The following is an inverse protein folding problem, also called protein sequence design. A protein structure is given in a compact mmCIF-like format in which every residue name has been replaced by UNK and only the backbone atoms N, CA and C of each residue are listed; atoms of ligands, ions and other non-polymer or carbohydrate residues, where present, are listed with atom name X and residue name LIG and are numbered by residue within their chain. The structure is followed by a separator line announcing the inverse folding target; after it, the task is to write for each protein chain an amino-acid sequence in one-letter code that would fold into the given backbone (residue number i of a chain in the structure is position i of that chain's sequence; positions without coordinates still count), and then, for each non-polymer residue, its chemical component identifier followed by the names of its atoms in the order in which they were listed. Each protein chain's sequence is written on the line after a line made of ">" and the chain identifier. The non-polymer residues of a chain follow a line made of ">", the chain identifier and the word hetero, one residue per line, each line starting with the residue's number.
data_IF_270087169224
#
_entry.id   IF_270087169224
#
_cell.length_a   1.000
_cell.length_b   1.000
_cell.length_c   1.000
_cell.angle_alpha   90.00
_cell.angle_beta   90.00
_cell.angle_gamma   90.00
#
_symmetry.space_group_name_H-M   'P 1'
#
loop_
_entity.id
_entity.type
_entity.pdbx_description
1 polymer ?
#
# COMPACT_ATOMS: atom_id res chain seq x y z
N UNK A 1 -20.83 -13.48 -6.28
CA UNK A 1 -19.47 -14.11 -6.72
C UNK A 1 -17.99 -14.21 -5.86
N UNK A 2 -17.99 -15.67 -5.82
CA UNK A 2 -16.88 -16.13 -4.49
C UNK A 2 -15.53 -15.33 -4.46
N UNK A 3 -15.42 -14.91 -5.30
CA UNK A 3 -13.80 -14.55 -5.90
C UNK A 3 -13.55 -13.44 -4.98
N UNK A 4 -14.62 -11.90 -4.49
CA UNK A 4 -14.22 -11.27 -3.94
C UNK A 4 -13.54 -11.31 -2.36
N UNK A 5 -13.78 -12.35 -1.66
CA UNK A 5 -13.01 -13.36 -0.69
C UNK A 5 -11.61 -13.45 -0.46
N UNK A 6 -11.13 -13.96 -1.58
CA UNK A 6 -9.94 -14.36 -1.79
C UNK A 6 -8.88 -13.38 -1.94
N UNK A 7 -9.38 -12.26 -2.52
CA UNK A 7 -8.42 -11.19 -2.68
C UNK A 7 -8.45 -10.06 -1.88
N UNK A 8 -9.10 -10.14 -0.75
CA UNK A 8 -8.90 -9.59 0.79
C UNK A 8 -7.80 -9.52 1.60
N UNK A 9 -7.35 -10.76 1.55
CA UNK A 9 -6.62 -11.28 2.71
C UNK A 9 -5.13 -11.77 2.28
N UNK A 10 -4.82 -11.62 0.93
CA UNK A 10 -3.59 -11.65 -0.02
C UNK A 10 -2.53 -10.68 0.71
N UNK A 11 -1.25 -10.72 0.31
CA UNK A 11 0.05 -9.66 0.90
C UNK A 11 -0.34 -8.77 -0.42
N UNK A 12 -0.04 -7.55 -0.75
CA UNK A 12 -0.49 -6.54 -1.41
C UNK A 12 0.54 -6.42 -2.87
N UNK A 13 2.05 -7.35 -2.88
CA UNK A 13 2.95 -7.47 -3.45
C UNK A 13 2.48 -8.57 -4.06
N UNK A 14 1.72 -9.74 -3.38
CA UNK A 14 1.39 -10.77 -4.62
C UNK A 14 0.03 -10.29 -5.89
N UNK A 15 -0.95 -9.63 -4.85
CA UNK A 15 -1.84 -9.23 -5.47
C UNK A 15 -1.58 -8.46 -6.70
N UNK A 16 -0.62 -7.57 -6.66
CA UNK A 16 0.10 -6.95 -7.85
C UNK A 16 0.57 -7.64 -8.82
N UNK A 17 1.81 -8.71 -8.32
CA UNK A 17 2.52 -9.43 -9.19
C UNK A 17 1.23 -10.82 -9.99
N UNK A 18 0.46 -11.15 -9.47
CA UNK A 18 -0.65 -11.59 -10.27
C UNK A 18 -1.63 -11.16 -11.01
N UNK A 19 -1.92 -9.77 -11.25
CA UNK A 19 -2.06 -8.87 -11.80
C UNK A 19 -1.50 -8.47 -13.26
N UNK A 20 -0.13 -8.55 -12.58
CA UNK A 20 0.73 -8.31 -14.06
C UNK A 20 0.61 -9.34 -14.69
N UNK A 21 0.83 -10.73 -13.63
CA UNK A 21 1.29 -12.04 -14.30
C UNK A 21 0.37 -12.29 -15.73
N UNK A 22 -1.05 -12.01 -14.98
CA UNK A 22 -2.28 -12.54 -15.78
C UNK A 22 -1.96 -11.28 -17.51
N UNK A 23 -1.96 -10.12 -17.30
CA UNK A 23 -2.00 -9.66 -17.99
C UNK A 23 -1.00 -9.96 -19.13
N UNK A 24 0.39 -10.13 -18.70
CA UNK A 24 1.50 -10.31 -19.48
C UNK A 24 1.29 -11.59 -20.05
N UNK A 25 0.59 -12.66 -19.43
CA UNK A 25 0.66 -14.08 -19.99
C UNK A 25 -0.75 -14.30 -21.23
N UNK A 26 -1.39 -13.34 -20.74
CA UNK A 26 -2.42 -12.72 -22.17
C UNK A 26 -1.86 -11.82 -22.75
N UNK A 27 -1.25 -10.71 -23.08
CA UNK A 27 -0.46 -10.49 -24.16
C UNK A 27 0.56 -11.05 -24.89
N UNK A 28 1.40 -12.19 -23.92
CA UNK A 28 2.38 -13.40 -24.83
C UNK A 28 1.12 -14.21 -25.68
N UNK A 29 -0.15 -14.39 -25.52
CA UNK A 29 -0.87 -15.23 -26.08
C UNK A 29 -1.59 -14.86 -27.03
N UNK A 30 -1.97 -13.15 -26.96
CA UNK A 30 -2.00 -12.41 -28.35
C UNK A 30 -1.45 -12.86 -29.47
N UNK A 31 0.34 -12.32 -29.55
CA UNK A 31 1.81 -12.33 -29.60
C UNK A 31 1.46 -13.68 -30.44
N UNK A 32 1.72 -14.69 -29.91
CA UNK A 32 1.76 -15.84 -30.33
C UNK A 32 0.43 -16.64 -31.78
N UNK A 33 -1.16 -15.95 -31.00
CA UNK A 33 -1.80 -15.96 -31.90
C UNK A 33 -1.23 -14.95 -33.29
N UNK A 34 -1.38 -13.84 -33.06
CA UNK A 34 -0.94 -13.16 -33.88
C UNK A 34 0.39 -13.42 -34.93
N UNK A 35 1.54 -14.29 -34.62
CA UNK A 35 2.49 -14.86 -35.42
C UNK A 35 1.79 -16.17 -36.21
N UNK A 36 0.75 -16.77 -35.38
CA UNK A 36 0.23 -18.01 -36.42
C UNK A 36 -0.57 -17.06 -37.82
N UNK A 37 -1.61 -16.11 -37.49
CA UNK A 37 -2.34 -15.51 -38.24
C UNK A 37 -1.45 -15.39 -39.33
N UNK A 38 -0.15 -14.78 -38.80
CA UNK A 38 0.97 -14.15 -39.99
C UNK A 38 1.53 -15.14 -40.67
N UNK A 39 2.00 -16.36 -39.81
CA UNK A 39 2.18 -17.58 -41.27
C UNK A 39 1.04 -18.09 -41.80
N UNK A 40 0.13 -18.14 -41.35
CA UNK A 40 -0.80 -18.53 -42.36
C UNK A 40 -1.27 -17.76 -43.86
N UNK A 41 -0.84 -16.39 -43.44
CA UNK A 41 -1.37 -15.43 -44.38
C UNK A 41 0.09 -15.10 -45.62
N UNK A 42 1.19 -15.52 -44.61
CA UNK A 42 2.46 -15.55 -45.67
C UNK A 42 2.20 -17.13 -46.53
N UNK A 43 2.01 -18.01 -45.96
CA UNK A 43 1.85 -19.57 -46.77
C UNK A 43 0.73 -19.29 -48.06
N UNK A 44 -0.68 -18.87 -47.64
CA UNK A 44 -1.37 -18.86 -48.58
C UNK A 44 -1.29 -17.30 -49.53
N UNK A 45 -0.05 -16.61 -49.48
CA UNK A 45 0.59 -15.69 -50.02
C UNK A 45 1.43 -16.36 -51.14
N UNK A 46 2.41 -17.37 -50.77
CA UNK A 46 3.15 -18.27 -51.29
C UNK A 46 2.71 -19.41 -52.29
N UNK A 47 1.47 -19.50 -51.67
CA UNK A 47 1.02 -20.60 -52.67
C UNK A 47 0.13 -19.68 -53.89
N UNK A 48 -0.38 -18.19 -53.95
CA UNK A 48 -1.08 -17.65 -55.10
C UNK A 48 0.52 -17.00 -55.82
N UNK A 49 1.62 -16.85 -55.42
CA UNK A 49 2.71 -16.60 -56.19
C UNK A 49 3.34 -17.37 -56.85
N UNK A 50 3.71 -18.54 -56.07
CA UNK A 50 4.92 -19.22 -56.67
C UNK A 50 4.21 -20.59 -56.88
N UNK A 51 2.97 -20.42 -56.49
CA UNK A 51 2.08 -22.19 -56.70
C UNK A 51 1.20 -22.02 -58.17
N UNK A 52 0.32 -21.20 -57.67
CA UNK A 52 -0.99 -20.80 -58.96
C UNK A 52 -0.57 -19.80 -59.77
N UNK A 53 -0.19 -18.58 -59.61
CA UNK A 53 0.74 -17.84 -60.53
C UNK A 53 1.29 -18.25 -61.87
N UNK A 54 2.48 -19.07 -61.33
CA UNK A 54 3.08 -19.84 -61.86
C UNK A 54 2.40 -20.52 -62.87
N UNK A 55 1.58 -21.61 -62.48
CA UNK A 55 0.73 -22.34 -63.34
C UNK A 55 0.03 -21.59 -64.54
N UNK A 56 -0.83 -20.58 -64.10
CA UNK A 56 -1.03 -19.37 -65.01
C UNK A 56 0.26 -18.94 -66.45
N UNK A 57 1.21 -18.31 -65.79
CA UNK A 57 1.79 -18.16 -66.48
C UNK A 57 2.85 -19.56 -67.63
N UNK A 58 2.87 -20.34 -66.84
CA UNK A 58 3.35 -21.36 -67.69
C UNK A 58 2.59 -22.23 -68.93
N UNK A 59 1.11 -21.88 -68.63
CA UNK A 59 0.20 -22.18 -69.56
C UNK A 59 -0.29 -20.89 -70.75
N UNK A 60 0.26 -19.96 -70.40
CA UNK A 60 0.08 -18.70 -71.37
C UNK A 60 1.56 -19.04 -71.99
N UNK A 61 2.56 -19.24 -71.80
CA UNK A 61 3.87 -19.35 -72.48
C UNK A 61 2.92 -20.97 -73.37
N UNK A 62 2.75 -21.78 -73.13
CA UNK A 62 2.49 -22.80 -73.75
C UNK A 62 1.83 -22.53 -75.37
N UNK A 63 0.69 -21.50 -74.99
CA UNK A 63 0.06 -20.53 -76.20
C UNK A 63 1.24 -20.20 -76.89
N UNK A 64 1.85 -19.16 -76.65
CA UNK A 64 2.95 -18.70 -77.32
C UNK A 64 4.08 -19.38 -78.00
N UNK A 65 4.28 -20.56 -77.47
CA UNK A 65 5.30 -21.70 -78.60
C UNK A 65 4.39 -22.63 -79.46
N UNK A 66 2.95 -22.84 -79.35
CA UNK A 66 2.20 -23.21 -80.07
C UNK A 66 1.78 -22.39 -81.26
N UNK A 67 1.20 -21.08 -80.88
CA UNK A 67 1.29 -20.29 -82.14
C UNK A 67 2.97 -20.12 -82.47
N UNK A 68 4.11 -19.85 -82.23
CA UNK A 68 5.39 -19.64 -83.05
C UNK A 68 5.15 -21.09 -83.95
N UNK A 69 5.02 -22.30 -83.22
CA UNK A 69 5.30 -23.52 -84.70
C UNK A 69 4.24 -23.50 -85.37
N UNK A 70 2.93 -22.87 -85.39
CA UNK A 70 2.39 -22.57 -86.40
C UNK A 70 2.58 -21.38 -87.24
N UNK A 71 3.00 -20.58 -87.00
CA UNK A 71 3.45 -19.64 -87.88
C UNK A 71 4.98 -20.09 -88.24
N UNK A 72 6.08 -20.84 -87.88
CA UNK A 72 7.01 -21.24 -88.76
C UNK A 72 6.29 -22.35 -89.58
N UNK A 73 4.98 -23.09 -89.69
CA UNK A 73 4.95 -24.17 -90.48
C UNK A 73 4.26 -23.10 -91.42
N UNK A 74 3.19 -22.16 -91.53
CA UNK A 74 2.32 -21.83 -92.47
C UNK A 74 4.19 -20.67 -93.11
N UNK A 75 4.92 -20.52 -92.64
CA UNK A 75 6.18 -19.57 -93.04
C UNK A 75 6.30 -20.43 -94.29
N UNK A 76 7.19 -21.63 -94.04
CA UNK A 76 7.99 -23.11 -94.63
C UNK A 76 6.72 -23.30 -95.73
N UNK A 77 5.49 -23.27 -95.35
CA UNK A 77 4.56 -23.36 -97.03
C UNK A 77 4.62 -21.91 -97.98
N UNK A 78 4.66 -20.90 -97.25
CA UNK A 78 4.67 -19.46 -97.96
C UNK A 78 5.82 -19.34 -98.71
N UNK A 79 6.95 -19.10 -97.87
CA UNK A 79 8.49 -18.90 -98.58
C UNK A 79 8.63 -20.27 -99.45
N UNK A 80 9.00 -21.33 -98.69
CA UNK A 80 9.80 -22.74 -99.55
C UNK A 80 10.87 -22.28 -99.60
N UNK A 81 11.63 -21.41 -99.56
CA UNK A 81 13.33 -21.40 -99.93
C UNK A 81 14.46 -21.91 -99.00
N UNK A 82 15.20 -22.97 -98.93
CA UNK A 82 16.08 -23.69 -98.26
C UNK A 82 16.58 -22.84 -97.14
N UNK A 83 16.79 -21.44 -96.67
CA UNK A 83 17.06 -20.97 -95.79
C UNK A 83 16.21 -20.81 -94.98
N UNK A 84 14.88 -20.04 -95.14
CA UNK A 84 13.63 -19.90 -94.74
C UNK A 84 13.87 -21.42 -93.80
N UNK A 85 13.01 -22.13 -94.47
CA UNK A 85 12.99 -23.56 -94.12
C UNK A 85 14.18 -24.00 -93.33
N UNK A 86 14.71 -24.16 -93.29
CA UNK A 86 15.79 -24.48 -92.05
C UNK A 86 15.89 -23.53 -90.84
N UNK A 87 15.58 -21.89 -90.86
CA UNK A 87 15.37 -21.20 -89.88
C UNK A 87 14.07 -21.44 -89.23
N UNK A 88 12.88 -21.84 -89.70
CA UNK A 88 11.56 -22.12 -89.39
C UNK A 88 11.65 -23.52 -88.58
N UNK A 89 12.25 -24.12 -89.19
CA UNK A 89 12.60 -25.44 -88.73
C UNK A 89 13.45 -25.59 -87.25
N UNK A 90 14.29 -24.29 -87.38
CA UNK A 90 15.16 -24.52 -85.50
C UNK A 90 14.40 -24.02 -84.71
N UNK A 91 13.58 -22.59 -85.22
CA UNK A 91 12.25 -22.33 -84.44
C UNK A 91 11.29 -22.69 -83.67
N UNK A 92 11.23 -24.10 -84.59
CA UNK A 92 9.95 -25.20 -84.23
C UNK A 92 10.72 -25.90 -83.00
N UNK A 93 11.81 -26.53 -83.94
CA UNK A 93 12.73 -27.40 -81.99
C UNK A 93 12.62 -26.96 -81.37
N UNK A 94 13.10 -25.64 -81.30
CA UNK A 94 13.19 -24.52 -79.78
C UNK A 94 12.10 -24.65 -78.89
N UNK A 95 10.94 -24.30 -79.88
CA UNK A 95 9.46 -24.10 -79.64
C UNK A 95 9.03 -25.78 -78.82
N UNK A 96 9.21 -26.75 -79.54
CA UNK A 96 9.25 -28.30 -79.01
C UNK A 96 9.74 -28.40 -77.49
N UNK A 97 11.07 -28.16 -77.44
CA UNK A 97 11.59 -27.88 -76.54
C UNK A 97 11.26 -27.41 -75.40
N UNK A 98 10.72 -26.25 -75.61
CA UNK A 98 10.30 -25.42 -74.69
C UNK A 98 8.87 -26.14 -74.15
N UNK A 99 8.03 -26.00 -75.09
CA UNK A 99 6.84 -27.19 -74.62
C UNK A 99 6.80 -28.78 -73.74
N UNK A 100 7.92 -29.02 -73.89
CA UNK A 100 8.16 -30.30 -73.40
C UNK A 100 8.43 -29.83 -71.39
N UNK A 101 9.66 -28.99 -72.07
CA UNK A 101 9.96 -28.69 -69.97
C UNK A 101 8.68 -27.62 -69.35
N UNK A 102 8.06 -27.11 -69.89
CA UNK A 102 6.78 -26.50 -69.40
C UNK A 102 6.05 -27.31 -69.12
N UNK A 103 4.98 -28.57 -69.80
CA UNK A 103 4.56 -29.51 -69.39
C UNK A 103 4.85 -30.38 -68.39
N UNK A 104 5.99 -30.75 -68.60
CA UNK A 104 6.95 -31.37 -67.27
C UNK A 104 6.99 -31.11 -65.72
N UNK A 105 7.11 -29.42 -66.17
CA UNK A 105 6.95 -28.58 -64.81
C UNK A 105 5.63 -28.06 -64.13
N UNK A 106 4.52 -28.08 -65.44
CA UNK A 106 2.77 -28.32 -65.02
C UNK A 106 2.24 -29.41 -64.99
N UNK A 107 3.19 -30.66 -64.80
CA UNK A 107 2.86 -32.09 -64.45
C UNK A 107 2.95 -31.65 -62.84
N UNK A 108 4.04 -31.62 -62.80
CA UNK A 108 4.61 -31.78 -60.97
C UNK A 108 3.92 -30.64 -60.27
N UNK A 109 3.16 -29.52 -60.57
CA UNK A 109 2.44 -28.38 -60.12
C UNK A 109 1.01 -28.56 -59.91
N UNK A 110 0.29 -29.92 -60.89
CA UNK A 110 -1.21 -29.90 -61.23
C UNK A 110 -1.31 -31.13 -60.11
N UNK A 111 -1.73 -30.29 -58.85
CA UNK A 111 -2.49 -31.28 -57.39
C UNK A 111 -3.82 -31.26 -57.15
N UNK A 112 -4.52 -30.38 -58.39
CA UNK A 112 -5.88 -30.54 -57.98
C UNK A 112 -7.06 -31.59 -58.92
N UNK A 113 -8.05 -32.49 -58.50
CA UNK A 113 -8.24 -32.96 -59.46
C UNK A 113 -8.93 -33.05 -60.68
N UNK A 114 -9.47 -31.63 -60.48
CA UNK A 114 -10.16 -30.71 -61.73
C UNK A 114 -8.93 -30.47 -62.77
N UNK A 115 -7.76 -29.88 -62.30
CA UNK A 115 -6.71 -29.35 -63.33
C UNK A 115 -5.70 -30.61 -63.59
N UNK A 116 -5.81 -32.00 -63.07
CA UNK A 116 -5.61 -33.01 -63.79
C UNK A 116 -6.35 -33.57 -64.81
N UNK A 117 -7.88 -33.48 -65.02
CA UNK A 117 -8.54 -33.63 -65.95
C UNK A 117 -8.21 -33.14 -67.04
N UNK A 118 -7.84 -31.80 -66.56
CA UNK A 118 -8.16 -30.73 -68.14
C UNK A 118 -6.41 -30.64 -68.49
N UNK A 119 -5.09 -31.12 -67.60
CA UNK A 119 -4.20 -31.26 -68.07
C UNK A 119 -4.10 -32.67 -68.63
N UNK A 120 -4.69 -33.47 -68.39
CA UNK A 120 -4.84 -35.19 -69.59
C UNK A 120 -5.67 -34.30 -70.46
N UNK A 121 -6.84 -33.48 -70.64
CA UNK A 121 -7.63 -33.17 -71.95
C UNK A 121 -6.36 -32.35 -73.36
N UNK A 122 -5.77 -31.89 -72.60
CA UNK A 122 -4.79 -30.78 -73.00
C UNK A 122 -3.59 -31.87 -73.86
N UNK A 123 -2.83 -32.41 -72.82
CA UNK A 123 -2.05 -33.77 -73.54
C UNK A 123 -2.78 -34.70 -74.78
N UNK A 124 -4.05 -34.84 -74.69
CA UNK A 124 -4.86 -35.79 -75.27
C UNK A 124 -4.57 -34.44 -76.45
N UNK A 125 -5.21 -33.40 -76.75
CA UNK A 125 -5.41 -32.92 -78.00
C UNK A 125 -4.01 -32.12 -78.59
N UNK A 126 -2.92 -31.90 -77.62
CA UNK A 126 -1.53 -32.02 -78.18
C UNK A 126 -0.90 -33.11 -78.95
N UNK A 127 -1.42 -34.15 -78.23
CA UNK A 127 -1.13 -35.75 -79.67
C UNK A 127 -1.56 -35.51 -81.01
N UNK A 128 -2.98 -35.12 -80.72
CA UNK A 128 -3.56 -35.26 -82.36
C UNK A 128 -2.75 -33.86 -82.74
N UNK A 129 -2.57 -32.41 -82.34
CA UNK A 129 -1.53 -32.01 -83.25
C UNK A 129 -0.38 -32.39 -83.27
N UNK A 130 0.50 -33.02 -82.88
CA UNK A 130 1.83 -33.26 -82.93
C UNK A 130 1.80 -34.58 -84.07
N UNK A 131 0.52 -35.35 -84.39
CA UNK A 131 0.68 -36.05 -85.58
C UNK A 131 0.04 -35.44 -86.59
N UNK A 132 -0.47 -34.35 -86.55
CA UNK A 132 -0.62 -33.66 -87.66
C UNK A 132 0.10 -32.70 -88.80
N UNK A 133 1.47 -32.09 -87.36
CA UNK A 133 2.47 -31.58 -87.66
C UNK A 133 3.25 -33.01 -88.12
N UNK A 134 3.31 -34.39 -87.71
CA UNK A 134 4.27 -34.97 -88.42
C UNK A 134 4.12 -35.29 -89.94
N UNK A 135 2.87 -35.44 -90.00
CA UNK A 135 2.28 -35.90 -91.64
C UNK A 135 2.69 -34.22 -92.52
N UNK A 136 2.26 -32.82 -92.02
CA UNK A 136 3.02 -31.83 -92.27
C UNK A 136 4.29 -32.18 -92.99
N UNK A 137 5.01 -32.29 -91.94
CA UNK A 137 6.60 -32.57 -91.98
C UNK A 137 7.22 -33.25 -92.89
N UNK A 138 6.62 -34.79 -93.34
CA UNK A 138 6.93 -35.66 -94.33
C UNK A 138 6.69 -35.03 -94.96
N UNK A 139 5.27 -34.50 -95.73
CA UNK A 139 5.25 -34.11 -97.14
C UNK A 139 5.69 -32.69 -97.84
N UNK A 140 6.33 -31.88 -96.53
CA UNK A 140 7.03 -30.63 -96.73
C UNK A 140 8.78 -31.43 -97.43
N UNK A 141 9.17 -32.43 -96.63
CA UNK A 141 10.52 -33.14 -96.96
C UNK A 141 10.32 -33.70 -98.13
N UNK A 142 9.03 -34.29 -98.54
CA UNK A 142 9.10 -34.86 -100.24
C UNK A 142 8.51 -33.84 -101.08
N UNK A 143 8.66 -32.78 -100.81
CA UNK A 143 8.43 -31.71 -101.67
C UNK A 143 6.82 -31.31 -102.07
N UNK A 144 6.10 -31.90 -101.50
CA UNK A 144 4.38 -31.91 -101.79
C UNK A 144 3.82 -30.40 -101.58
N UNK A 145 4.17 -29.48 -102.04
CA UNK A 145 4.18 -28.22 -101.15
C UNK A 145 2.33 -28.01 -100.62
N UNK A 146 1.35 -28.65 -101.94
CA UNK A 146 0.12 -28.33 -102.26
C UNK A 146 -0.47 -28.93 -101.16
N UNK A 147 -0.30 -30.18 -101.07
CA UNK A 147 -0.75 -31.31 -100.26
C UNK A 147 -0.46 -31.07 -98.66
N UNK A 148 0.61 -30.75 -98.08
CA UNK A 148 0.91 -29.70 -97.22
C UNK A 148 0.34 -28.51 -96.96
N UNK A 149 0.24 -27.79 -97.63
CA UNK A 149 -0.77 -26.26 -97.79
C UNK A 149 -2.23 -27.02 -97.13
N UNK A 150 -2.70 -27.60 -98.41
CA UNK A 150 -4.37 -28.29 -97.79
C UNK A 150 -4.35 -28.78 -96.48
N UNK A 151 -3.26 -30.10 -95.92
CA UNK A 151 -3.18 -30.41 -94.59
C UNK A 151 -3.09 -28.82 -93.43
N UNK A 152 -2.55 -28.35 -94.29
CA UNK A 152 -2.44 -26.77 -93.25
C UNK A 152 -3.40 -26.28 -92.58
N UNK A 153 -4.11 -25.92 -93.53
CA UNK A 153 -5.54 -25.16 -93.32
C UNK A 153 -6.70 -26.15 -92.96
N UNK A 154 -6.88 -27.77 -93.29
CA UNK A 154 -7.70 -28.63 -93.42
C UNK A 154 -7.87 -29.17 -92.19
N UNK A 155 -6.72 -28.67 -91.40
CA UNK A 155 -6.49 -30.29 -90.59
C UNK A 155 -5.92 -29.51 -89.31
N UNK A 156 -4.64 -29.03 -89.61
CA UNK A 156 -3.63 -28.48 -88.55
C UNK A 156 -4.19 -27.50 -87.85
N UNK A 157 -4.53 -26.58 -88.63
CA UNK A 157 -5.92 -25.36 -88.14
C UNK A 157 -6.69 -25.89 -86.90
N UNK A 158 -7.34 -26.69 -87.40
CA UNK A 158 -8.50 -27.00 -86.62
C UNK A 158 -7.83 -28.04 -85.24
N UNK A 159 -6.94 -29.12 -85.32
CA UNK A 159 -6.00 -29.26 -84.02
C UNK A 159 -5.23 -28.44 -83.01
N UNK A 160 -4.81 -27.32 -84.01
CA UNK A 160 -4.09 -26.23 -83.26
C UNK A 160 -5.51 -25.99 -82.24
N UNK A 161 -6.50 -25.17 -82.99
CA UNK A 161 -7.31 -24.66 -81.96
C UNK A 161 -7.69 -25.53 -80.91
N UNK A 162 -7.92 -26.89 -81.39
CA UNK A 162 -8.46 -27.47 -80.04
C UNK A 162 -7.52 -27.96 -79.10
N UNK A 163 -6.17 -27.89 -79.49
CA UNK A 163 -4.89 -27.30 -78.42
C UNK A 163 -5.39 -26.26 -77.75
N UNK A 164 -5.82 -25.41 -77.78
CA UNK A 164 -5.26 -23.77 -77.50
C UNK A 164 -6.61 -23.67 -77.16
N UNK A 165 -7.84 -24.29 -77.03
CA UNK A 165 -8.75 -24.26 -76.20
C UNK A 165 -8.76 -25.49 -74.96
N UNK A 166 -8.12 -26.36 -75.13
CA UNK A 166 -7.31 -27.11 -74.12
C UNK A 166 -6.63 -26.64 -72.81
N UNK A 167 -5.91 -25.67 -73.54
CA UNK A 167 -4.65 -24.76 -72.86
C UNK A 167 -5.70 -23.41 -72.28
N UNK A 168 -6.57 -23.23 -72.94
CA UNK A 168 -7.07 -21.79 -72.29
C UNK A 168 -8.13 -22.50 -71.00
N UNK A 169 -9.12 -23.21 -71.35
CA UNK A 169 -9.82 -24.29 -70.30
C UNK A 169 -8.77 -24.20 -68.77
N UNK A 170 -7.78 -24.65 -68.68
CA UNK A 170 -6.25 -24.71 -67.84
C UNK A 170 -6.49 -23.50 -67.45
N UNK A 171 -6.01 -22.23 -68.45
CA UNK A 171 -5.69 -21.09 -67.86
C UNK A 171 -7.02 -20.48 -67.26
N UNK A 172 -7.92 -20.42 -67.52
CA UNK A 172 -9.43 -20.64 -67.11
C UNK A 172 -9.27 -20.92 -65.46
N UNK A 173 -9.37 -21.83 -65.24
CA UNK A 173 -9.53 -22.90 -64.29
C UNK A 173 -8.42 -22.42 -62.96
N UNK A 174 -7.42 -22.23 -63.63
CA UNK A 174 -6.17 -21.98 -62.41
C UNK A 174 -6.34 -20.20 -62.15
N UNK A 175 -6.94 -19.91 -62.91
CA UNK A 175 -6.83 -17.98 -62.59
C UNK A 175 -7.84 -17.89 -61.88
N UNK A 176 -9.76 -18.58 -62.21
CA UNK A 176 -10.72 -18.76 -60.88
C UNK A 176 -10.47 -19.84 -59.59
N UNK A 177 -8.95 -20.24 -60.04
CA UNK A 177 -8.62 -20.86 -58.51
C UNK A 177 -7.73 -19.89 -57.89
N UNK A 178 -6.84 -18.72 -58.44
CA UNK A 178 -6.29 -17.99 -58.01
C UNK A 178 -7.13 -16.40 -56.97
N UNK A 179 -8.07 -16.40 -58.08
CA UNK A 179 -8.66 -15.38 -57.55
C UNK A 179 -9.97 -15.69 -56.17
N UNK A 180 -10.14 -17.38 -56.38
CA UNK A 180 -10.42 -17.86 -55.35
C UNK A 180 -9.83 -17.79 -53.65
N UNK A 181 -8.94 -18.20 -54.17
CA UNK A 181 -7.76 -17.96 -52.57
C UNK A 181 -7.05 -16.43 -52.70
N UNK A 182 -7.20 -15.73 -53.31
CA UNK A 182 -6.94 -14.43 -53.02
C UNK A 182 -8.02 -13.73 -52.18
N UNK A 183 -9.72 -14.23 -52.56
CA UNK A 183 -10.65 -13.51 -51.67
C UNK A 183 -10.55 -14.50 -50.11
N UNK A 184 -9.87 -15.90 -50.45
CA UNK A 184 -9.94 -16.02 -49.00
C UNK A 184 -9.05 -15.87 -48.13
N UNK A 185 -7.76 -15.60 -48.75
CA UNK A 185 -7.20 -14.72 -47.84
C UNK A 185 -7.14 -13.52 -47.35
N UNK A 186 -7.99 -12.14 -48.36
CA UNK A 186 -8.42 -11.81 -48.09
C UNK A 186 -9.25 -11.82 -46.58
N UNK A 187 -10.17 -12.88 -46.48
CA UNK A 187 -10.80 -12.69 -45.21
C UNK A 187 -10.81 -12.85 -44.05
N UNK A 188 -9.69 -13.96 -44.57
CA UNK A 188 -8.72 -14.83 -43.19
C UNK A 188 -8.05 -13.37 -43.22
N UNK A 189 -6.96 -12.60 -43.18
CA UNK A 189 -6.62 -11.00 -43.01
C UNK A 189 -7.73 -9.99 -42.03
N UNK A 190 -8.82 -10.21 -42.54
CA UNK A 190 -10.15 -9.59 -42.05
C UNK A 190 -10.26 -10.07 -40.70
N UNK A 191 -10.51 -11.51 -40.91
CA UNK A 191 -11.09 -12.37 -39.80
C UNK A 191 -9.84 -12.32 -38.48
N UNK A 192 -8.95 -12.08 -38.88
CA UNK A 192 -7.61 -12.08 -38.15
C UNK A 192 -7.34 -10.37 -37.45
N UNK A 193 -7.54 -10.00 -38.37
CA UNK A 193 -7.13 -8.42 -37.83
C UNK A 193 -8.51 -8.06 -36.98
N UNK A 194 -9.60 -8.74 -36.90
CA UNK A 194 -10.65 -8.35 -36.01
C UNK A 194 -10.67 -9.24 -34.63
N UNK A 195 -9.76 -10.32 -34.29
CA UNK A 195 -9.66 -10.98 -33.64
C UNK A 195 -8.78 -10.12 -32.58
N UNK A 196 -7.54 -10.06 -33.18
CA UNK A 196 -6.34 -9.04 -32.78
C UNK A 196 -6.84 -7.76 -32.05
N UNK A 197 -7.79 -7.33 -32.62
CA UNK A 197 -8.61 -5.84 -32.01
C UNK A 197 -9.38 -6.16 -30.68
N UNK A 198 -10.19 -7.34 -30.99
CA UNK A 198 -11.34 -7.75 -29.83
C UNK A 198 -10.39 -8.34 -28.72
N UNK A 199 -9.45 -9.31 -28.62
CA UNK A 199 -8.15 -9.57 -27.90
C UNK A 199 -7.60 -8.58 -27.30
N UNK A 200 -7.17 -7.94 -27.86
CA UNK A 200 -6.51 -6.38 -27.54
C UNK A 200 -7.45 -5.44 -26.50
N UNK A 201 -8.55 -5.13 -26.77
CA UNK A 201 -9.72 -4.43 -26.45
C UNK A 201 -10.11 -5.04 -24.83
N UNK A 202 -10.36 -6.46 -24.76
CA UNK A 202 -10.70 -7.73 -23.54
C UNK A 202 -9.41 -7.11 -22.83
N UNK A 203 -7.91 -7.54 -23.26
CA UNK A 203 -7.16 -7.26 -22.30
C UNK A 203 -6.68 -5.70 -21.81
N UNK A 204 -6.99 -4.37 -22.69
CA UNK A 204 -7.50 -3.17 -22.08
C UNK A 204 -8.32 -3.40 -20.78
N UNK A 205 -9.43 -3.57 -21.17
CA UNK A 205 -10.62 -3.71 -20.06
C UNK A 205 -10.28 -4.87 -18.87
N UNK A 206 -9.92 -5.53 -18.62
CA UNK A 206 -9.23 -6.75 -17.84
C UNK A 206 -7.84 -5.96 -17.08
N UNK A 207 -7.21 -5.34 -17.53
CA UNK A 207 -6.38 -4.14 -17.02
C UNK A 207 -6.50 -3.55 -16.16
N UNK A 208 -8.00 -2.41 -16.82
CA UNK A 208 -8.35 -1.38 -16.12
C UNK A 208 -9.28 -2.09 -15.48
N UNK A 209 -9.88 -2.86 -14.91
CA UNK A 209 -10.92 -3.72 -13.80
C UNK A 209 -9.52 -4.27 -13.06
N UNK A 210 -8.75 -4.70 -13.06
CA UNK A 210 -7.77 -5.14 -12.11
C UNK A 210 -7.07 -4.39 -11.51
N UNK A 211 -6.28 -3.55 -12.09
CA UNK A 211 -6.17 -1.96 -11.82
C UNK A 211 -7.24 -1.10 -10.95
N UNK A 212 -8.43 -1.32 -10.99
CA UNK A 212 -9.60 -0.75 -10.39
C UNK A 212 -9.54 -1.69 -9.14
N UNK A 213 -9.84 -3.05 -9.52
CA UNK A 213 -10.16 -3.56 -8.33
C UNK A 213 -8.60 -3.55 -6.74
N UNK A 214 -7.55 -3.55 -7.21
CA UNK A 214 -6.30 -3.70 -6.94
C UNK A 214 -6.71 -1.76 -6.22
N UNK A 215 -6.96 -1.06 -6.55
CA UNK A 215 -6.96 0.25 -6.24
C UNK A 215 -7.84 0.89 -4.87
N UNK A 216 -9.23 0.14 -5.25
CA UNK A 216 -10.34 0.29 -4.37
C UNK A 216 -9.85 -0.94 -3.10
N UNK A 217 -9.42 -2.11 -2.82
CA UNK A 217 -8.40 -2.85 -2.57
C UNK A 217 -7.43 -2.37 -1.70
N UNK A 218 -6.70 -1.76 -2.19
CA UNK A 218 -5.71 -0.81 -0.56
C UNK A 218 -6.08 0.37 -0.38
N UNK A 219 -6.69 1.01 -1.10
CA UNK A 219 -7.49 2.11 -0.37
C UNK A 219 -8.59 1.81 0.24
N UNK A 220 -9.29 1.18 0.66
CA UNK A 220 -10.04 -0.02 1.23
C UNK A 220 -9.12 -0.08 2.87
N UNK A 221 -8.41 -0.45 2.85
CA UNK A 221 -7.28 -1.20 3.82
C UNK A 221 -6.76 0.29 4.70
N UNK A 222 -6.00 1.21 3.81
CA UNK A 222 -5.90 2.33 4.30
C UNK A 222 -7.15 3.04 4.64
N UNK A 223 -8.04 3.14 4.18
CA UNK A 223 -9.11 4.07 4.68
C UNK A 223 -9.12 5.59 3.76
N UNK A 224 -8.10 5.73 2.93
CA UNK A 224 -8.21 6.59 2.03
C UNK A 224 -6.85 6.89 1.40
N UNK A 225 -6.39 7.64 0.92
CA UNK A 225 -5.19 7.96 0.12
C UNK A 225 -3.71 7.71 0.60
N UNK A 226 -3.54 6.33 -0.09
CA UNK A 226 -1.69 6.46 0.24
C UNK A 226 -1.05 7.60 1.10
N UNK A 227 -1.24 8.85 -0.04
CA UNK A 227 -0.65 9.85 0.18
C UNK A 227 -0.99 10.57 1.49
N UNK A 228 -1.91 10.62 1.54
CA UNK A 228 -2.72 11.23 3.08
C UNK A 228 -2.52 10.48 4.26
N UNK A 229 -2.26 9.22 3.73
CA UNK A 229 -2.15 8.11 5.33
C UNK A 229 -0.32 8.20 5.58
N UNK A 230 0.62 8.80 4.94
CA UNK A 230 2.06 9.01 5.22
C UNK A 230 2.16 10.79 5.74
N UNK A 231 1.07 11.10 4.85
CA UNK A 231 1.42 12.66 5.22
C UNK A 231 0.96 12.63 6.87
N UNK A 232 -0.43 11.97 7.55
CA UNK A 232 -1.04 12.18 8.90
C UNK A 232 0.51 11.59 9.80
N UNK A 233 0.81 10.02 9.41
CA UNK A 233 1.89 9.26 9.84
C UNK A 233 2.97 10.26 10.01
N UNK A 234 3.42 10.91 9.19
CA UNK A 234 4.28 11.98 9.35
C UNK A 234 3.94 13.32 10.26
N UNK A 235 3.15 13.42 10.31
CA UNK A 235 2.62 14.92 11.64
C UNK A 235 2.66 14.27 12.81
N UNK A 236 2.11 12.78 13.06
CA UNK A 236 1.61 12.32 14.50
C UNK A 236 3.41 11.98 14.86
N UNK A 237 4.21 11.62 13.91
CA UNK A 237 5.95 10.83 14.28
C UNK A 237 6.74 12.38 14.68
N UNK A 238 6.39 13.62 14.41
CA UNK A 238 6.49 14.80 14.41
C UNK A 238 5.99 15.50 15.62
N UNK A 239 5.46 14.48 16.33
CA UNK A 239 4.72 15.41 17.51
C UNK A 239 3.45 16.08 17.89
N UNK A 240 2.96 16.03 16.97
CA UNK A 240 1.97 16.85 16.09
C UNK A 240 0.34 16.10 16.68
N UNK A 241 -0.42 15.95 17.70
CA UNK A 241 -1.08 15.08 17.66
C UNK A 241 -2.62 15.98 17.98
N UNK A 242 -2.82 17.11 17.48
CA UNK A 242 -3.61 18.05 17.03
C UNK A 242 -4.29 18.02 15.80
N UNK A 243 -3.81 16.71 14.89
CA UNK A 243 -4.00 16.78 13.34
C UNK A 243 -5.45 15.53 13.82
N UNK A 244 -6.54 16.12 12.68
CA UNK A 244 -7.95 15.17 12.53
C UNK A 244 -7.97 14.32 11.51
N UNK A 245 -7.88 12.66 11.97
CA UNK A 245 -7.60 12.03 10.91
C UNK A 245 -8.93 11.68 10.34
N UNK A 246 -9.18 12.04 8.99
CA UNK A 246 -10.12 12.32 8.18
C UNK A 246 -10.55 10.47 7.57
N UNK A 247 -11.67 9.92 8.38
CA UNK A 247 -11.86 8.20 7.74
C UNK A 247 -13.01 8.69 6.25
N UNK A 248 -13.20 7.75 5.78
CA UNK A 248 -14.02 7.37 4.84
C UNK A 248 -15.80 6.93 5.61
N UNK A 249 -16.86 7.70 4.72
CA UNK A 249 -18.04 7.17 5.63
C UNK A 249 -18.04 6.00 5.73
N UNK A 250 -18.36 5.10 6.98
CA UNK A 250 -18.68 3.51 7.27
C UNK A 250 -17.68 2.92 7.10
N UNK A 251 -16.15 3.66 7.12
CA UNK A 251 -14.98 2.94 7.69
C UNK A 251 -15.12 2.28 9.49
N UNK A 252 -14.72 0.37 9.10
CA UNK A 252 -14.69 -0.13 10.63
C UNK A 252 -13.43 -0.19 11.14
N UNK A 253 -12.83 -0.78 10.18
CA UNK A 253 -11.51 -1.51 9.77
C UNK A 253 -10.37 -1.00 9.49
N UNK A 254 -10.72 0.05 8.83
CA UNK A 254 -9.43 0.70 8.33
C UNK A 254 -7.70 1.08 9.07
N UNK A 255 -6.56 0.83 8.47
CA UNK A 255 -5.27 1.72 9.28
C UNK A 255 -5.72 3.73 9.85
N UNK A 256 -6.19 3.99 8.80
CA UNK A 256 -6.62 5.37 9.55
C UNK A 256 -7.69 5.76 10.67
N UNK A 257 -8.22 4.79 10.50
CA UNK A 257 -9.70 4.00 11.55
C UNK A 257 -9.12 4.21 12.48
N UNK A 258 -7.64 3.09 13.04
CA UNK A 258 -6.83 2.51 14.17
C UNK A 258 -5.92 3.50 14.29
N UNK A 259 -5.45 4.69 13.71
CA UNK A 259 -4.56 6.04 13.50
C UNK A 259 -5.17 7.05 14.65
N UNK A 260 -6.29 7.13 13.86
CA UNK A 260 -6.92 8.10 14.51
C UNK A 260 -7.37 7.53 15.85
N UNK A 261 -7.66 6.27 16.25
CA UNK A 261 -8.38 6.23 17.86
C UNK A 261 -7.30 6.12 18.25
N UNK A 262 -5.87 5.57 18.42
CA UNK A 262 -4.45 5.72 18.97
C UNK A 262 -4.41 7.24 19.11
N UNK A 263 -4.65 8.09 17.98
CA UNK A 263 -3.95 9.90 18.03
C UNK A 263 -4.98 10.43 19.22
N UNK A 264 -6.15 9.77 19.09
CA UNK A 264 -7.04 10.30 20.46
C UNK A 264 -7.29 10.04 21.84
N UNK A 265 -6.67 8.85 22.10
CA UNK A 265 -6.40 8.42 23.20
C UNK A 265 -4.60 8.93 24.39
N UNK A 266 -3.90 8.99 22.54
CA UNK A 266 -2.82 9.94 23.32
C UNK A 266 -2.98 10.99 23.49
N UNK A 267 -4.24 11.88 22.39
CA UNK A 267 -4.47 13.42 23.18
C UNK A 267 -5.07 13.26 24.48
N UNK A 268 -5.96 12.00 25.01
CA UNK A 268 -6.53 11.74 26.39
C UNK A 268 -5.28 12.18 27.51
N UNK A 269 -4.75 11.33 27.04
CA UNK A 269 -3.52 11.52 28.14
C UNK A 269 -2.86 12.76 28.68
N UNK A 270 -2.18 13.11 27.20
CA UNK A 270 -1.30 14.39 27.32
C UNK A 270 -2.14 15.70 27.68
N UNK A 271 -3.52 15.99 27.27
CA UNK A 271 -4.09 16.77 28.11
C UNK A 271 -4.42 16.60 29.06
N UNK A 272 -4.75 15.16 29.90
CA UNK A 272 -5.17 14.74 31.33
C UNK A 272 -3.76 15.55 32.42
N UNK A 273 -2.73 15.03 31.66
CA UNK A 273 -1.23 15.35 32.19
C UNK A 273 -0.90 16.85 32.83
N UNK A 274 -1.45 17.52 31.41
CA UNK A 274 -1.38 18.81 31.58
C UNK A 274 -2.54 19.45 32.22
N UNK A 275 -3.16 19.13 32.61
CA UNK A 275 -4.42 19.71 33.59
C UNK A 275 -4.52 19.49 35.08
N UNK A 276 -3.33 18.19 35.17
CA UNK A 276 -2.89 17.41 36.45
C UNK A 276 -1.61 18.68 36.64
N UNK A 277 -0.73 18.85 36.02
CA UNK A 277 0.39 19.49 36.15
C UNK A 277 -0.26 20.82 36.52
N UNK A 278 -0.65 21.37 35.68
CA UNK A 278 -1.23 22.93 35.86
C UNK A 278 -2.00 22.71 37.08
N UNK A 279 -2.96 21.84 37.73
CA UNK A 279 -3.64 21.83 39.19
C UNK A 279 -2.49 21.65 40.16
N UNK A 280 -1.63 20.89 40.16
CA UNK A 280 -0.60 20.93 41.15
C UNK A 280 0.17 21.93 41.01
N UNK A 281 0.57 22.80 39.88
CA UNK A 281 1.00 24.21 40.32
C UNK A 281 0.39 25.08 41.01
N UNK A 282 -0.85 25.23 41.27
CA UNK A 282 -1.57 25.63 41.87
C UNK A 282 -1.88 25.04 43.06
N UNK A 283 -1.63 24.19 43.87
CA UNK A 283 -1.45 23.58 45.10
C UNK A 283 -2.67 22.65 45.31
N UNK A 284 -3.58 22.33 43.99
CA UNK A 284 -4.50 21.33 43.51
C UNK A 284 -4.30 20.32 43.56
N UNK A 285 -3.98 19.09 44.44
CA UNK A 285 -3.56 17.79 44.11
C UNK A 285 -5.26 16.43 44.06
N UNK A 286 -6.11 16.97 43.73
CA UNK A 286 -7.37 16.52 43.33
C UNK A 286 -7.25 15.98 42.26
N UNK A 287 -6.43 17.29 41.03
CA UNK A 287 -6.98 16.53 39.90
C UNK A 287 -6.36 15.20 39.44
N UNK A 288 -7.02 14.32 38.34
CA UNK A 288 -6.58 13.23 37.83
C UNK A 288 -6.89 13.21 36.62
N UNK A 289 -5.85 12.34 35.55
CA UNK A 289 -6.17 11.92 34.40
C UNK A 289 -6.90 11.32 34.48
N UNK A 290 -7.99 11.28 32.98
CA UNK A 290 -8.90 10.25 32.81
C UNK A 290 -8.33 9.36 32.05
N UNK A 291 -8.64 7.89 33.26
CA UNK A 291 -8.03 6.49 32.78
C UNK A 291 -9.35 5.88 32.04
N UNK A 292 -10.79 6.13 31.59
CA UNK A 292 -11.57 5.74 31.24
C UNK A 292 -11.15 5.27 29.32
N UNK A 293 -11.36 3.96 28.65
CA UNK A 293 -11.15 3.39 27.52
C UNK A 293 -9.51 3.78 27.30
N UNK A 294 -8.50 3.68 28.11
CA UNK A 294 -6.82 3.86 27.74
C UNK A 294 -6.70 2.28 28.47
N UNK A 295 -5.44 1.44 27.83
CA UNK A 295 -5.01 0.16 27.83
C UNK A 295 -3.12 0.63 27.89
N UNK A 296 -2.50 -0.67 28.40
CA UNK A 296 -1.64 -0.41 28.10
C UNK A 296 -0.59 0.87 28.83
N UNK A 297 0.79 1.00 28.07
CA UNK A 297 1.36 2.19 27.69
C UNK A 297 0.41 3.44 28.36
N UNK A 298 -0.57 3.35 27.81
CA UNK A 298 -1.12 5.16 27.72
C UNK A 298 -1.57 4.92 29.31
N UNK A 299 -2.10 3.68 29.93
CA UNK A 299 -2.93 3.80 31.18
C UNK A 299 -1.97 3.42 32.32
N UNK A 300 -0.87 2.70 32.28
CA UNK A 300 -0.09 3.09 33.12
C UNK A 300 0.79 4.28 33.22
N UNK A 301 1.28 5.14 32.47
CA UNK A 301 1.40 5.95 32.35
C UNK A 301 0.51 7.74 33.11
N UNK A 302 -0.87 7.49 32.78
CA UNK A 302 -1.98 7.95 33.35
C UNK A 302 -2.07 7.48 35.04
N UNK A 303 -1.80 6.05 35.38
CA UNK A 303 -1.80 5.88 36.67
C UNK A 303 -0.78 6.13 37.04
N UNK A 304 0.55 6.45 36.90
CA UNK A 304 1.94 6.75 37.41
C UNK A 304 1.54 8.21 37.57
N UNK A 305 1.06 9.01 37.01
CA UNK A 305 1.03 11.27 36.96
C UNK A 305 0.03 10.75 38.39
N UNK A 306 -1.24 9.95 38.17
CA UNK A 306 -2.39 9.73 39.43
C UNK A 306 -1.70 9.47 40.50
N UNK A 307 -1.04 8.58 40.85
CA UNK A 307 -0.15 8.47 42.14
C UNK A 307 1.29 8.95 41.92
N UNK A 308 1.33 9.79 41.72
CA UNK A 308 2.78 10.60 42.00
C UNK A 308 1.87 11.59 42.83
N UNK A 309 0.72 12.25 41.74
CA UNK A 309 -0.43 13.31 42.48
C UNK A 309 -0.56 12.86 44.10
N UNK A 310 -1.46 11.86 44.20
CA UNK A 310 -1.76 11.03 45.26
C UNK A 310 -0.77 11.13 46.39
N UNK A 311 0.49 10.71 46.25
CA UNK A 311 1.63 10.59 47.18
C UNK A 311 1.82 12.27 47.78
N UNK A 312 1.96 13.04 46.94
CA UNK A 312 2.51 14.01 46.76
C UNK A 312 1.44 14.93 47.11
N UNK A 313 0.24 14.96 46.79
CA UNK A 313 -0.58 15.62 48.02
C UNK A 313 -0.95 15.01 49.08
N UNK A 314 -1.28 14.15 49.90
CA UNK A 314 -1.17 13.33 51.09
C UNK A 314 0.43 13.84 51.87
N UNK A 315 1.08 13.73 51.21
CA UNK A 315 2.31 14.40 51.82
C UNK A 315 2.18 15.74 52.65
N UNK A 316 2.20 16.75 51.47
CA UNK A 316 1.52 17.81 51.69
C UNK A 316 0.93 18.17 52.57
N UNK A 317 -0.88 17.44 52.80
CA UNK A 317 -1.59 17.46 53.42
C UNK A 317 -1.77 16.86 55.07
N UNK A 318 -0.57 15.86 55.16
CA UNK A 318 -0.03 15.43 56.41
C UNK A 318 0.39 16.65 57.14
N UNK A 319 1.44 17.67 56.73
CA UNK A 319 2.41 18.56 56.98
C UNK A 319 1.27 19.74 57.06
N UNK A 320 0.54 19.72 56.40
CA UNK A 320 -0.43 20.92 56.82
C UNK A 320 -1.78 20.81 57.86
N UNK A 321 -1.91 19.42 58.42
CA UNK A 321 -2.82 19.53 59.18
C UNK A 321 -1.90 19.43 60.57
N UNK A 322 -0.80 18.88 60.48
CA UNK A 322 -0.27 18.96 61.53
C UNK A 322 0.70 20.31 62.17
N UNK A 323 1.23 21.32 60.91
CA UNK A 323 1.25 22.61 61.26
C UNK A 323 0.13 23.05 61.70
N UNK A 324 -1.23 23.17 61.35
CA UNK A 324 -2.48 23.77 61.54
C UNK A 324 -2.67 23.52 63.25
N UNK A 325 -2.38 21.98 63.72
CA UNK A 325 -3.10 21.90 64.97
C UNK A 325 -1.88 22.42 65.82
N UNK A 326 -0.42 22.53 65.56
CA UNK A 326 0.69 23.76 66.26
C UNK A 326 0.22 24.94 66.39
N UNK A 327 -0.21 25.28 65.11
CA UNK A 327 -0.57 26.97 65.10
C UNK A 327 -2.10 27.18 66.12
N UNK A 328 -2.88 25.99 66.76
CA UNK A 328 -3.88 26.10 67.35
C UNK A 328 -3.62 25.76 68.80
N UNK A 329 -1.78 25.44 68.72
CA UNK A 329 -1.13 24.99 70.47
C UNK A 329 -1.60 23.42 70.87
N UNK A 330 -2.36 22.54 70.00
CA UNK A 330 -2.45 21.47 69.79
C UNK A 330 -0.88 20.65 69.82
N UNK A 331 0.26 20.11 70.34
CA UNK A 331 1.32 19.76 70.30
C UNK A 331 1.05 18.01 70.31
N UNK A 332 0.58 17.44 70.69
CA UNK A 332 -0.17 16.49 70.74
C UNK A 332 -0.26 15.13 69.12
N UNK A 333 0.00 16.36 67.87
CA UNK A 333 0.01 15.62 66.47
C UNK A 333 1.14 15.49 65.93
N UNK A 334 1.02 14.17 65.51
CA UNK A 334 2.19 13.83 64.51
C UNK A 334 1.64 13.61 63.12
N UNK A 335 2.91 12.97 61.80
CA UNK A 335 2.55 12.71 61.22
C UNK A 335 3.13 11.36 61.42
N UNK A 336 2.10 10.31 61.16
CA UNK A 336 2.37 8.55 61.42
C UNK A 336 2.63 7.82 60.49
N UNK A 337 1.90 8.18 58.81
CA UNK A 337 2.15 7.85 57.79
C UNK A 337 3.63 7.39 57.52
N UNK A 338 4.11 5.83 56.86
CA UNK A 338 5.41 6.25 55.90
C UNK A 338 5.67 6.35 54.91
N UNK A 339 6.40 7.60 54.49
CA UNK A 339 7.34 8.16 54.07
C UNK A 339 8.51 7.80 53.73
N UNK A 340 9.12 7.87 52.29
CA UNK A 340 10.22 7.52 51.81
C UNK A 340 10.98 8.48 50.86
N UNK A 341 12.17 8.53 51.12
CA UNK A 341 13.38 9.96 50.35
C UNK A 341 13.01 11.03 50.63
N UNK A 342 12.64 12.35 50.67
CA UNK A 342 12.23 13.50 50.89
C UNK A 342 10.82 13.94 51.42
N UNK A 343 10.09 12.67 50.74
CA UNK A 343 8.66 12.49 52.26
C UNK A 343 9.03 12.70 53.36
N UNK A 344 9.55 11.73 53.65
CA UNK A 344 10.63 11.14 55.10
C UNK A 344 11.21 12.44 55.44
N UNK A 345 11.85 12.76 54.77
CA UNK A 345 12.60 14.14 55.63
C UNK A 345 11.38 15.25 56.02
N UNK A 346 10.55 15.48 55.43
CA UNK A 346 9.29 16.58 55.65
C UNK A 346 8.74 15.91 56.79
N UNK A 347 8.26 14.75 56.92
CA UNK A 347 8.08 14.19 58.05
C UNK A 347 8.53 14.28 59.54
N UNK A 348 10.18 13.97 59.00
CA UNK A 348 10.62 14.34 60.25
C UNK A 348 10.61 15.45 60.74
N UNK A 349 11.07 16.53 60.42
CA UNK A 349 11.19 17.78 60.01
C UNK A 349 10.11 18.59 61.10
N UNK A 350 8.81 17.94 60.63
CA UNK A 350 7.34 18.52 61.22
C UNK A 350 7.42 18.42 62.70
N UNK A 351 7.05 16.83 62.57
CA UNK A 351 7.39 15.94 64.40
C UNK A 351 8.55 16.29 65.26
N UNK A 352 9.60 17.01 64.50
CA UNK A 352 10.76 16.93 65.54
C UNK A 352 10.11 18.39 65.81
N UNK A 353 10.00 19.43 64.80
CA UNK A 353 9.70 20.82 65.47
C UNK A 353 8.38 20.94 66.36
N UNK A 354 7.63 19.85 66.48
CA UNK A 354 6.36 19.91 67.73
C UNK A 354 6.57 19.04 68.36
N UNK A 355 7.45 18.11 68.17
CA UNK A 355 8.52 17.51 69.88
C UNK A 355 9.34 18.90 70.24
N UNK A 356 9.91 19.43 69.94
CA UNK A 356 11.24 20.65 70.36
C UNK A 356 9.77 21.37 71.02
N UNK A 357 9.17 21.90 70.40
CA UNK A 357 8.17 23.42 71.03
C UNK A 357 7.38 22.69 72.25
N UNK A 358 6.78 21.13 71.76
CA UNK A 358 6.07 20.30 73.92
C UNK A 358 7.26 20.36 74.63
N UNK A 359 8.42 20.08 73.86
CA UNK A 359 9.40 20.02 75.43
C UNK A 359 9.73 21.54 75.79
N UNK A 360 10.07 22.57 75.11
CA UNK A 360 9.72 23.83 75.15
C UNK A 360 8.98 24.21 76.42
N UNK A 361 7.74 24.47 75.84
CA UNK A 361 6.04 24.44 76.94
C UNK A 361 6.00 23.88 78.15
N UNK A 362 6.82 22.41 77.98
CA UNK A 362 6.69 21.44 79.23
C UNK A 362 7.31 22.11 80.36
N UNK A 363 8.72 22.67 79.66
CA UNK A 363 10.00 23.22 80.93
C UNK A 363 9.21 24.48 81.13
N UNK A 364 8.34 25.41 80.61
CA UNK A 364 8.25 26.55 80.94
C UNK A 364 6.86 26.39 81.91
N UNK A 365 6.25 24.96 81.75
CA UNK A 365 5.01 25.36 82.46
C UNK A 365 5.57 24.41 84.33
N UNK A 366 6.21 23.49 84.08
CA UNK A 366 7.29 23.39 84.99
C UNK A 366 7.93 24.39 85.69
N UNK A 367 8.45 25.29 85.19
CA UNK A 367 9.09 25.89 85.93
C UNK A 367 7.58 27.37 86.56
N UNK A 368 6.83 27.29 85.69
CA UNK A 368 5.93 28.31 85.70
C UNK A 368 5.42 27.51 87.55
N UNK A 369 5.25 26.08 87.75
CA UNK A 369 4.90 25.17 88.96
C UNK A 369 5.78 25.89 89.84
N UNK A 370 7.01 25.34 89.39
CA UNK A 370 8.20 25.25 90.87
C UNK A 370 8.22 27.05 91.29
N UNK A 371 8.11 28.25 89.99
CA UNK A 371 7.65 29.58 90.93
C UNK A 371 6.62 29.81 91.15
N UNK A 372 5.59 29.02 90.92
CA UNK A 372 4.14 29.23 91.92
C UNK A 372 4.49 28.91 93.57
N UNK A 373 4.51 27.48 93.65
CA UNK A 373 5.20 26.29 94.90
C UNK A 373 6.29 27.54 95.63
N UNK A 374 7.33 28.29 95.09
CA UNK A 374 7.89 28.98 95.66
C UNK A 374 7.21 30.20 96.23
N UNK A 375 6.33 30.93 95.36
CA UNK A 375 6.01 32.16 96.18
C UNK A 375 4.77 31.89 97.22
N UNK A 376 4.51 30.91 97.00
CA UNK A 376 3.51 30.01 97.87
C UNK A 376 4.12 29.92 99.46
N UNK A 377 5.32 29.43 99.59
CA UNK A 377 6.28 29.72 100.88
C UNK A 377 6.36 30.15 100.96
N UNK A 378 7.24 31.55 100.31
CA UNK A 378 7.71 32.81 100.55
C UNK A 378 6.12 33.69 101.27
N UNK A 379 4.76 33.19 100.52
CA UNK A 379 4.45 34.18 101.05
C UNK A 379 3.65 33.36 102.72
N UNK A 380 3.69 32.21 102.63
CA UNK A 380 3.78 31.54 104.56
C UNK A 380 4.59 31.88 105.21
N UNK A 381 6.47 32.34 104.97
CA UNK A 381 7.02 32.69 105.17
C UNK A 381 7.06 34.11 105.35
N UNK A 382 6.67 34.88 105.05
CA UNK A 382 6.00 36.46 105.14
C UNK A 382 5.14 36.61 106.25
N UNK A 383 4.33 35.91 106.02
CA UNK A 383 3.19 35.39 107.47
C UNK A 383 3.46 35.14 108.57
N UNK A 384 4.35 34.19 108.75
CA UNK A 384 4.82 33.31 109.91
C UNK A 384 5.69 34.74 109.97
N UNK A 385 6.52 35.55 109.74
CA UNK A 385 6.83 36.48 110.18
C UNK A 385 6.48 37.87 110.88
N UNK A 386 5.18 37.90 110.27
CA UNK A 386 4.54 39.06 110.28
C UNK A 386 3.84 39.01 111.68
N UNK A 387 3.23 37.25 111.63
CA UNK A 387 3.13 36.95 113.29
C UNK A 387 4.03 37.42 114.19
N UNK A 388 5.20 36.66 113.79
CA UNK A 388 6.44 36.57 115.17
C UNK A 388 6.52 38.66 115.49
N UNK A 389 6.66 39.32 114.09
CA UNK A 389 6.95 40.61 114.54
C UNK A 389 6.07 41.72 115.12
N UNK A 390 4.22 41.20 115.07
CA UNK A 390 3.55 41.07 116.03
C UNK A 390 3.41 40.52 117.55
N UNK A 391 3.94 39.66 117.46
CA UNK A 391 4.49 39.09 118.93
C UNK A 391 5.35 39.73 119.56
N UNK A 392 6.64 40.03 119.09
CA UNK A 392 7.92 40.70 119.24
C UNK A 392 7.31 42.12 119.81
N UNK A 393 6.14 42.96 118.86
CA UNK A 393 6.18 44.30 119.05
C UNK A 393 5.21 44.17 120.71
N UNK A 394 4.35 42.95 120.89
CA UNK A 394 3.52 43.02 121.70
C UNK A 394 4.04 42.86 122.96
N UNK A 395 5.37 42.25 122.70
CA UNK A 395 6.48 41.98 123.89
C UNK A 395 7.29 42.80 124.43
N UNK A 396 7.83 43.84 123.29
CA UNK A 396 8.62 45.12 123.62
C UNK A 396 7.52 46.56 124.06
N UNK A 397 6.15 45.83 123.87
CA UNK A 397 4.54 46.95 124.82
C UNK A 397 4.61 46.57 125.98
N UNK A 398 4.68 45.02 126.12
CA UNK A 398 4.74 44.38 127.46
C UNK A 398 5.86 45.00 128.33
N UNK A 399 7.29 45.03 127.77
CA UNK A 399 8.14 45.27 128.51
C UNK A 399 8.37 46.86 128.81
N UNK A 400 7.69 47.53 127.75
CA UNK A 400 7.79 48.72 127.86
C UNK A 400 6.86 49.31 129.14
N UNK A 401 5.72 48.36 129.20
CA UNK A 401 4.33 48.09 130.23
C UNK A 401 5.37 48.27 131.48
N UNK A 402 5.67 46.74 131.58
CA UNK A 402 6.83 46.61 132.52
C UNK A 402 7.52 47.12 133.46
N UNK A 403 8.43 48.12 132.53
CA UNK A 403 9.45 49.74 132.53
C UNK A 403 8.57 50.61 133.38
N UNK A 404 7.25 50.74 132.83
CA UNK A 404 6.45 52.05 133.64
C UNK A 404 6.45 51.62 134.83
N UNK A 405 5.32 50.14 135.27
CA UNK A 405 4.92 49.71 135.84
C UNK A 405 6.50 49.63 137.39
N UNK A 406 8.07 49.23 136.65
CA UNK A 406 8.49 49.40 137.32
C UNK A 406 9.09 50.57 137.91
N UNK A 407 9.55 51.98 137.12
CA UNK A 407 9.40 53.21 137.45
C UNK A 407 8.41 53.48 138.01
N UNK A 408 6.82 53.02 138.24
CA UNK A 408 6.18 53.70 139.02
C UNK A 408 6.54 53.05 140.44
N UNK A 409 6.83 52.04 140.86
CA UNK A 409 6.96 50.71 141.88
C UNK A 409 8.19 51.84 142.56
N UNK A 410 9.31 52.40 141.84
CA UNK A 410 10.47 53.06 142.16
C UNK A 410 10.34 54.04 142.61
N UNK A 411 9.13 54.22 141.86
CA UNK A 411 8.96 56.03 142.60
C UNK A 411 8.02 55.73 144.05
N UNK A 412 7.58 55.03 143.98
CA UNK A 412 6.13 54.14 145.00
C UNK A 412 7.26 53.65 146.32
N UNK A 413 8.43 52.79 146.39
CA UNK A 413 9.25 53.00 147.57
C UNK A 413 10.60 53.70 147.84
N UNK A 414 10.70 55.16 146.93
CA UNK A 414 11.31 56.45 146.98
C UNK A 414 9.99 56.81 147.76
N UNK A 415 8.49 57.36 147.38
CA UNK A 415 7.68 57.66 148.89
C UNK A 415 7.57 57.04 149.91
N UNK A 416 7.58 55.91 149.91
CA UNK A 416 7.31 55.06 151.13
C UNK A 416 9.14 54.99 152.10
N UNK A 417 9.95 55.40 151.44
CA UNK A 417 11.12 55.59 152.03
C UNK A 417 11.03 56.70 152.87
N UNK A 418 10.69 57.93 152.12
CA UNK A 418 10.27 58.93 152.75
C UNK A 418 9.48 59.31 154.03
N UNK A 419 8.28 58.27 153.54
CA UNK A 419 7.69 58.26 154.67
C UNK A 419 8.06 57.64 155.92
N UNK A 420 8.85 56.74 155.63
CA UNK A 420 9.74 55.64 156.80
C UNK A 420 11.05 56.49 157.58
N UNK A 421 10.84 57.68 156.74
CA UNK A 421 11.96 58.37 157.41
C UNK A 421 11.64 59.67 158.07
N UNK A 422 9.89 59.82 158.13
CA UNK A 422 9.50 60.56 158.87
C UNK A 422 8.53 60.12 160.06
N UNK A 423 8.90 58.70 160.60
CA UNK A 423 8.46 58.41 161.62
C UNK A 423 9.44 57.72 162.49
#
# INVERSE_FOLDING_TARGET
>A
MPGGVVFKNMKIGVRLGLSFAIVGMLLVGIIGLAIFHLSELNQNTDEIVNDRYTKVVASYTLIGDVDAIARAMRNIVIFGDADTVRKELAVIEAAKTQIKEVLARLDSMINKPKGRELFKTMLEQREKYRVSQEEFFKLTAEGKKEEAKSLLVNQIESSQMAYLDAVSAMIKFQAEVMSASSAEAASEYASARNWMLALGAAALLLAATLATLVTVSITGLLGGEPGYAADILKKISGGDLNVEVLTKPGDKDSMLLAVGAMVAKLRQVIDGQRAVVQAANRGNFDARVDLAGLQGFQKEMGEGLNQLVTTTGSSIADVIRVMEAMSEGDLTKSIDKDYEGAFAQLKQYANNTVARLAQVVGEVNSGAQALAGASEEVSATAQSLSQAASEQAAGVEETSASIEQMTASISQNTENAKVTDGM
#
